data_IF_567651917737
#
_entry.id   IF_567651917737
#
_cell.length_a   1.000
_cell.length_b   1.000
_cell.length_c   1.000
_cell.angle_alpha   90.00
_cell.angle_beta   90.00
_cell.angle_gamma   90.00
#
_symmetry.space_group_name_H-M   'P 1'
#
loop_
_entity.id
_entity.type
_entity.pdbx_description
1 polymer ?
#
# COMPACT_ATOMS: atom_id res chain seq x y z
N UNK A 1 -6.04 -55.35 3.30
CA UNK A 1 -5.59 -54.06 2.95
C UNK A 1 -6.59 -52.79 2.47
N UNK A 2 -6.55 -51.74 3.38
CA UNK A 2 -7.59 -50.75 3.50
C UNK A 2 -6.36 -49.65 2.87
N UNK A 3 -6.35 -48.75 1.85
CA UNK A 3 -6.23 -48.06 1.51
C UNK A 3 -5.95 -46.79 1.94
N UNK A 4 -5.92 -45.82 2.46
CA UNK A 4 -6.65 -44.37 2.81
C UNK A 4 -5.75 -43.71 2.15
N UNK A 5 -6.52 -43.20 1.07
CA UNK A 5 -6.67 -41.81 0.51
C UNK A 5 -6.58 -40.95 1.19
N UNK A 6 -5.47 -39.93 1.57
CA UNK A 6 -5.48 -38.54 2.11
C UNK A 6 -6.11 -37.87 0.43
N UNK A 7 -7.09 -37.49 0.87
CA UNK A 7 -7.45 -36.27 -0.10
C UNK A 7 -6.52 -35.04 0.50
N UNK A 8 -5.75 -34.48 -0.40
CA UNK A 8 -5.37 -33.56 -0.14
C UNK A 8 -6.13 -32.28 -0.35
N UNK A 9 -6.95 -31.79 0.69
CA UNK A 9 -8.30 -30.64 0.27
C UNK A 9 -7.36 -29.38 -0.21
N UNK A 10 -7.03 -29.28 -1.32
CA UNK A 10 -6.40 -27.81 -1.67
C UNK A 10 -7.45 -26.81 -1.38
N UNK A 11 -6.68 -26.45 -0.31
CA UNK A 11 -7.42 -25.08 0.83
C UNK A 11 -8.30 -24.19 -0.47
N UNK A 12 -9.91 -24.32 -0.05
CA UNK A 12 -10.25 -22.88 -1.02
C UNK A 12 -10.19 -21.84 -0.28
N UNK A 13 -10.01 -21.10 -1.12
CA UNK A 13 -9.42 -19.80 -1.50
C UNK A 13 -10.40 -18.66 -0.55
N UNK A 14 -10.09 -17.73 0.53
CA UNK A 14 -11.41 -17.17 0.63
C UNK A 14 -11.88 -16.10 0.23
N UNK A 15 -12.94 -15.64 -0.01
CA UNK A 15 -13.63 -14.86 -1.04
C UNK A 15 -13.82 -13.37 -0.07
N UNK A 16 -14.00 -12.67 -1.38
CA UNK A 16 -14.34 -11.58 -0.86
C UNK A 16 -15.59 -11.34 -0.72
N UNK A 17 -16.22 -10.54 0.62
CA UNK A 17 -17.46 -10.73 1.11
C UNK A 17 -18.65 -9.68 0.09
N UNK A 18 -17.81 -8.90 -0.47
CA UNK A 18 -18.66 -7.47 -1.56
C UNK A 18 -18.29 -7.83 -2.56
N UNK A 19 -18.59 -7.40 -3.96
CA UNK A 19 -18.13 -7.00 -5.21
C UNK A 19 -17.28 -6.21 -5.21
N UNK A 20 -17.86 -4.84 -4.73
CA UNK A 20 -16.43 -4.24 -4.87
C UNK A 20 -16.23 -3.13 -3.60
N UNK A 21 -15.08 -3.29 -3.06
CA UNK A 21 -15.09 -1.96 -1.90
C UNK A 21 -14.36 -0.56 -2.74
N UNK A 22 -14.96 0.30 -1.70
CA UNK A 22 -14.52 1.98 -2.11
C UNK A 22 -14.27 2.69 -0.64
N UNK A 23 -12.81 2.82 -0.69
CA UNK A 23 -12.06 3.09 0.58
C UNK A 23 -10.80 4.02 0.32
N UNK A 24 -10.22 4.56 1.68
CA UNK A 24 -9.04 4.79 1.88
C UNK A 24 -8.13 4.54 2.80
N UNK A 25 -6.98 4.79 2.30
CA UNK A 25 -6.04 3.92 3.17
C UNK A 25 -5.11 4.64 3.96
N UNK A 26 -4.39 4.23 5.13
CA UNK A 26 -3.82 4.68 6.27
C UNK A 26 -2.32 3.67 6.82
N UNK A 27 -1.48 4.69 7.13
CA UNK A 27 -0.63 3.76 7.70
C UNK A 27 -0.63 3.64 9.78
N UNK A 28 -0.29 2.90 10.29
CA UNK A 28 0.00 3.39 11.71
C UNK A 28 1.12 4.69 12.26
N UNK A 29 2.15 4.30 11.36
CA UNK A 29 3.26 5.28 11.87
C UNK A 29 2.87 6.44 11.65
N UNK A 30 2.02 6.73 9.90
CA UNK A 30 2.24 7.85 9.86
C UNK A 30 0.94 8.54 10.30
N UNK A 31 0.15 7.89 10.83
CA UNK A 31 -1.01 8.61 11.35
C UNK A 31 -1.24 8.93 13.20
N UNK A 32 -0.83 7.80 13.61
CA UNK A 32 -1.19 7.64 14.95
C UNK A 32 -0.04 8.46 15.88
N UNK A 33 0.92 8.33 16.03
CA UNK A 33 1.85 9.28 16.69
C UNK A 33 2.45 8.37 17.67
N UNK A 34 3.35 8.24 18.53
CA UNK A 34 4.22 7.96 19.28
C UNK A 34 5.06 6.90 18.95
N UNK A 35 5.38 6.54 18.02
CA UNK A 35 5.93 5.23 17.87
C UNK A 35 7.48 5.18 17.87
N UNK A 36 7.80 5.90 19.28
CA UNK A 36 9.15 5.87 19.75
C UNK A 36 10.03 4.54 19.28
N UNK A 37 9.46 3.32 19.70
CA UNK A 37 9.73 2.15 19.66
C UNK A 37 10.27 1.60 18.02
N UNK A 38 10.26 2.22 16.96
CA UNK A 38 10.53 1.94 15.95
C UNK A 38 12.18 2.36 15.46
N UNK A 39 12.60 1.39 14.24
CA UNK A 39 13.75 2.07 13.05
C UNK A 39 13.58 3.34 12.72
N UNK A 40 12.01 3.51 12.39
CA UNK A 40 12.14 4.69 11.66
C UNK A 40 12.39 6.15 12.67
N UNK A 41 11.91 5.54 13.83
CA UNK A 41 11.34 6.95 14.89
C UNK A 41 12.96 6.98 15.37
N UNK A 42 13.86 6.25 15.22
CA UNK A 42 15.26 6.55 15.43
C UNK A 42 16.11 7.05 14.23
N UNK A 43 15.86 6.63 13.18
CA UNK A 43 16.49 7.08 11.46
C UNK A 43 15.67 8.18 11.57
N UNK A 44 14.75 8.86 11.58
CA UNK A 44 14.53 10.52 11.30
C UNK A 44 15.24 11.07 12.15
N UNK A 45 15.63 11.01 13.60
CA UNK A 45 16.63 11.81 14.54
C UNK A 45 17.95 11.58 14.45
N UNK A 46 18.43 10.31 13.41
CA UNK A 46 20.14 10.60 12.92
C UNK A 46 20.03 11.21 12.72
N UNK A 47 21.95 11.48 13.10
CA UNK A 47 22.91 12.91 12.51
C UNK A 47 23.06 12.17 10.98
N UNK A 48 22.60 13.16 9.74
CA UNK A 48 22.58 12.84 8.85
C UNK A 48 21.19 12.18 7.72
N UNK A 49 20.87 12.15 8.46
CA UNK A 49 19.35 11.68 8.50
C UNK A 49 18.92 12.47 6.79
N UNK A 50 18.27 11.81 6.20
CA UNK A 50 17.46 12.37 4.60
C UNK A 50 16.12 13.01 5.23
N UNK A 51 15.73 12.55 6.53
CA UNK A 51 14.28 13.44 6.85
C UNK A 51 14.56 14.48 7.03
N UNK A 52 13.46 15.31 6.39
CA UNK A 52 13.25 16.72 6.42
C UNK A 52 12.76 16.92 8.02
N UNK A 53 11.73 16.38 8.58
CA UNK A 53 10.74 16.45 9.89
C UNK A 53 10.64 15.11 10.57
N UNK A 54 10.69 14.96 11.67
CA UNK A 54 10.22 14.19 12.59
C UNK A 54 8.24 14.34 12.77
N UNK A 55 7.60 12.97 12.71
CA UNK A 55 6.57 12.27 12.80
C UNK A 55 6.17 12.64 13.84
N UNK A 56 6.16 12.36 15.26
CA UNK A 56 5.97 13.26 16.22
C UNK A 56 4.57 12.52 16.69
N UNK A 57 3.46 13.53 16.75
CA UNK A 57 2.27 12.82 16.96
C UNK A 57 1.53 12.68 15.85
N UNK A 58 2.31 12.76 14.91
CA UNK A 58 1.22 12.89 13.29
C UNK A 58 -0.23 12.81 13.39
N UNK A 59 -1.00 12.06 13.17
CA UNK A 59 -2.46 12.52 13.02
C UNK A 59 -3.37 12.72 14.36
N UNK A 60 -2.19 11.74 15.54
CA UNK A 60 -3.01 11.15 16.47
C UNK A 60 -4.30 10.50 16.69
N UNK A 61 -4.17 9.98 15.40
CA UNK A 61 -5.10 8.91 15.24
C UNK A 61 -5.58 7.72 16.15
N UNK A 62 -3.98 7.57 16.90
CA UNK A 62 -4.50 6.60 18.22
C UNK A 62 -5.29 7.03 18.82
N UNK A 63 -5.81 8.21 19.23
CA UNK A 63 -6.49 8.88 20.17
C UNK A 63 -7.88 9.12 19.39
N UNK A 64 -7.90 9.75 18.09
CA UNK A 64 -9.13 9.82 17.29
C UNK A 64 -9.55 9.39 16.26
N UNK A 65 -8.94 8.12 16.09
CA UNK A 65 -9.56 6.80 15.20
C UNK A 65 -11.24 6.80 15.06
N UNK A 66 -11.67 7.24 15.84
CA UNK A 66 -13.37 7.46 15.99
C UNK A 66 -13.71 8.78 14.98
N UNK A 67 -13.25 9.72 14.87
CA UNK A 67 -13.65 10.65 13.81
C UNK A 67 -12.70 10.43 12.58
N UNK A 68 -12.30 10.05 12.55
CA UNK A 68 -11.32 9.75 11.29
C UNK A 68 -12.48 8.61 10.31
N UNK A 69 -12.55 7.71 11.49
CA UNK A 69 -13.63 6.15 10.54
C UNK A 69 -14.69 7.12 10.43
N UNK A 70 -15.33 8.07 11.12
CA UNK A 70 -17.17 8.85 11.13
C UNK A 70 -16.80 9.52 9.75
N UNK A 71 -16.00 10.65 9.24
CA UNK A 71 -15.07 10.90 8.08
C UNK A 71 -15.39 9.78 6.83
N UNK A 72 -14.54 9.01 7.38
CA UNK A 72 -14.37 7.95 6.61
C UNK A 72 -16.21 7.59 5.78
N UNK A 73 -16.54 7.02 6.93
CA UNK A 73 -18.55 6.34 6.73
C UNK A 73 -19.08 7.57 6.09
N UNK A 74 -19.03 8.89 6.53
CA UNK A 74 -19.60 10.28 5.76
C UNK A 74 -19.40 10.35 4.27
N UNK A 75 -18.63 9.67 3.81
CA UNK A 75 -18.13 9.67 2.78
C UNK A 75 -18.31 8.43 2.00
N UNK A 76 -19.46 8.05 2.33
CA UNK A 76 -20.17 6.90 1.73
C UNK A 76 -19.30 5.50 1.47
N UNK A 77 -18.13 5.71 1.87
CA UNK A 77 -16.97 4.43 1.54
C UNK A 77 -17.71 3.13 2.34
N UNK A 78 -17.16 2.16 1.81
CA UNK A 78 -17.90 0.64 2.88
C UNK A 78 -16.39 -0.32 2.53
N UNK A 79 -15.20 0.02 2.79
CA UNK A 79 -13.96 0.01 3.82
C UNK A 79 -12.78 0.82 4.01
N UNK A 80 -11.97 0.52 5.15
CA UNK A 80 -10.87 1.70 5.62
C UNK A 80 -9.70 0.75 5.76
N UNK A 81 -8.50 1.03 5.03
CA UNK A 81 -7.46 0.19 5.32
C UNK A 81 -6.18 1.01 6.30
N UNK A 82 -5.92 0.30 6.67
CA UNK A 82 -5.17 0.78 8.63
C UNK A 82 -3.95 -0.40 8.18
N UNK A 83 -3.35 -0.27 9.15
CA UNK A 83 -2.15 -1.09 9.32
C UNK A 83 -2.08 -1.15 10.90
N UNK A 84 -1.16 -2.88 11.65
CA UNK A 84 -1.28 -2.51 12.50
C UNK A 84 0.64 -2.33 13.29
N UNK A 85 1.02 -1.80 14.21
CA UNK A 85 1.84 -1.57 14.24
C UNK A 85 3.11 -2.48 15.19
N UNK A 86 3.62 -3.12 14.57
CA UNK A 86 4.71 -4.33 15.41
C UNK A 86 5.11 -3.69 16.27
N UNK A 87 5.88 -2.70 16.13
CA UNK A 87 6.93 -2.04 17.21
C UNK A 87 5.77 -1.98 18.60
N UNK A 88 4.39 -1.52 18.41
CA UNK A 88 3.84 -1.13 19.46
C UNK A 88 2.98 -2.63 20.13
N UNK A 89 2.79 -3.99 19.32
CA UNK A 89 2.43 -4.83 19.79
C UNK A 89 3.42 -5.88 20.31
N UNK A 90 4.53 -5.73 20.26
CA UNK A 90 5.54 -6.55 20.56
C UNK A 90 7.09 -5.79 20.72
N UNK A 91 6.94 -4.52 21.94
CA UNK A 91 7.98 -3.78 22.12
C UNK A 91 9.44 -4.28 22.14
N UNK A 92 9.12 -5.18 23.14
CA UNK A 92 10.66 -6.05 23.20
C UNK A 92 10.21 -8.05 22.71
N UNK A 93 11.49 -8.42 22.09
CA UNK A 93 11.28 -9.73 21.86
C UNK A 93 10.68 -10.68 22.99
N UNK A 94 9.63 -11.39 22.18
CA UNK A 94 8.35 -12.01 22.96
C UNK A 94 7.44 -11.55 24.33
N UNK A 95 7.57 -10.12 24.02
CA UNK A 95 6.51 -9.11 24.97
C UNK A 95 5.61 -8.77 23.99
N UNK A 96 4.31 -9.31 24.39
CA UNK A 96 3.09 -9.15 24.25
C UNK A 96 2.16 -8.19 24.55
N UNK A 97 2.08 -7.22 23.96
CA UNK A 97 1.34 -5.69 24.72
C UNK A 97 -0.28 -6.19 24.47
N UNK A 98 -0.72 -7.03 25.49
CA UNK A 98 -2.19 -7.02 24.94
C UNK A 98 -2.93 -6.15 25.07
N UNK A 99 -2.73 -5.00 25.70
CA UNK A 99 -3.67 -3.66 25.84
C UNK A 99 -3.45 -2.85 24.45
N UNK A 100 -2.46 -3.46 23.48
CA UNK A 100 -2.01 -2.56 22.24
C UNK A 100 -3.18 -3.41 21.16
N UNK A 101 -3.43 -5.04 21.18
CA UNK A 101 -4.18 -5.40 20.71
C UNK A 101 -5.75 -5.32 21.19
N UNK A 102 -5.81 -5.00 21.81
CA UNK A 102 -7.31 -4.92 22.48
C UNK A 102 -7.86 -3.36 22.19
N UNK A 103 -6.74 -2.63 21.73
CA UNK A 103 -7.10 -1.21 21.26
C UNK A 103 -7.28 -1.42 19.89
N UNK A 104 -6.20 -2.21 19.18
CA UNK A 104 -6.58 -2.40 17.62
C UNK A 104 -7.78 -3.32 17.73
N UNK A 105 -8.49 -3.72 18.11
CA UNK A 105 -9.87 -4.55 18.58
C UNK A 105 -10.87 -3.66 19.05
N UNK A 106 -10.88 -2.67 19.03
CA UNK A 106 -11.79 -1.36 19.22
C UNK A 106 -11.61 -0.75 18.13
N UNK A 107 -10.79 -0.40 17.08
CA UNK A 107 -10.52 0.45 15.94
C UNK A 107 -11.59 -0.78 15.30
N UNK A 108 -10.95 -1.95 14.97
CA UNK A 108 -11.84 -2.98 14.11
C UNK A 108 -13.26 -2.86 14.00
N UNK A 109 -13.72 -2.94 15.89
CA UNK A 109 -15.61 -3.03 15.86
C UNK A 109 -15.68 -1.70 15.79
N UNK A 110 -14.83 -0.72 15.53
CA UNK A 110 -15.70 0.70 15.04
C UNK A 110 -15.63 0.92 13.70
N UNK A 111 -14.73 0.09 13.04
CA UNK A 111 -15.24 0.27 11.21
C UNK A 111 -16.58 -0.64 10.90
N UNK A 112 -16.27 -1.93 12.01
CA UNK A 112 -17.98 -2.65 11.45
C UNK A 112 -18.94 -2.05 12.19
N UNK A 113 -18.59 -1.32 13.12
CA UNK A 113 -19.92 -0.69 13.58
C UNK A 113 -19.92 0.98 12.07
N UNK A 114 -19.54 1.48 12.08
CA UNK A 114 -19.71 2.06 10.65
C UNK A 114 -20.09 1.34 9.15
N UNK A 115 -20.15 0.51 9.27
CA UNK A 115 -20.34 -0.27 7.75
C UNK A 115 -19.06 -0.24 7.01
N UNK A 116 -17.74 0.05 7.53
CA UNK A 116 -16.36 0.06 6.77
C UNK A 116 -16.04 -1.64 7.01
N UNK A 117 -15.92 -1.99 5.66
CA UNK A 117 -15.35 -3.52 6.30
C UNK A 117 -13.04 -3.17 6.09
N UNK A 118 -12.84 -3.93 7.64
CA UNK A 118 -11.47 -3.33 7.97
C UNK A 118 -10.59 -4.08 7.16
N UNK A 119 -9.61 -3.62 6.55
CA UNK A 119 -8.64 -4.14 5.79
C UNK A 119 -7.09 -4.10 5.93
N UNK A 120 -6.71 -5.03 6.60
CA UNK A 120 -5.39 -4.76 7.97
C UNK A 120 -4.14 -5.24 7.01
N UNK A 121 -3.54 -4.03 7.24
CA UNK A 121 -1.23 -4.83 6.82
C UNK A 121 -1.02 -5.03 7.68
N UNK A 122 -0.45 -5.95 7.97
CA UNK A 122 0.41 -6.06 9.02
C UNK A 122 1.90 -5.68 9.06
N UNK A 123 2.38 -5.46 7.91
CA UNK A 123 3.68 -4.75 7.75
C UNK A 123 3.87 -3.07 7.04
N UNK A 124 3.97 -2.35 8.00
CA UNK A 124 3.60 -1.05 6.69
C UNK A 124 5.26 0.13 6.84
N UNK A 125 6.52 -0.55 6.57
CA UNK A 125 7.32 -0.01 6.23
C UNK A 125 8.76 0.06 7.98
N UNK A 126 7.81 -0.26 8.59
CA UNK A 126 8.39 0.21 10.26
C UNK A 126 9.12 -1.19 11.12
N UNK A 127 9.80 -1.17 11.55
CA UNK A 127 9.98 -2.73 12.18
C UNK A 127 10.46 -2.01 14.05
N UNK A 128 9.84 -3.08 14.79
CA UNK A 128 10.68 -2.89 16.24
C UNK A 128 12.08 -2.75 16.37
N UNK A 129 12.59 -1.39 17.31
CA UNK A 129 13.92 -1.58 17.35
C UNK A 129 14.76 -2.78 17.79
N UNK A 130 14.31 -3.69 18.66
CA UNK A 130 14.62 -5.32 18.86
C UNK A 130 15.30 -5.88 17.78
N UNK A 131 13.83 -5.76 16.44
CA UNK A 131 14.38 -6.49 15.26
C UNK A 131 15.29 -5.88 14.47
N UNK A 132 15.48 -4.37 14.49
CA UNK A 132 16.22 -3.73 13.65
C UNK A 132 17.79 -3.46 14.49
N UNK A 133 17.91 -3.72 15.89
CA UNK A 133 19.46 -4.37 16.26
C UNK A 133 19.88 -5.97 15.71
N UNK A 134 18.93 -6.54 15.70
CA UNK A 134 19.04 -7.57 15.68
C UNK A 134 19.80 -8.23 14.12
N UNK A 135 19.65 -7.31 13.07
CA UNK A 135 20.13 -7.08 11.42
C UNK A 135 18.83 -6.66 10.78
N UNK A 136 17.24 -6.65 11.28
CA UNK A 136 16.52 -6.26 10.55
C UNK A 136 16.11 -7.14 9.58
N UNK A 137 16.03 -6.88 8.01
CA UNK A 137 15.46 -7.97 7.07
C UNK A 137 16.55 -8.57 6.72
N UNK A 138 17.72 -8.36 7.34
CA UNK A 138 19.22 -9.24 6.78
C UNK A 138 19.36 -10.06 7.85
N UNK A 139 18.42 -10.20 9.16
CA UNK A 139 18.94 -11.30 9.80
C UNK A 139 18.05 -12.35 10.10
N UNK A 140 18.75 -13.78 10.14
CA UNK A 140 18.41 -15.02 9.66
C UNK A 140 16.57 -15.53 10.32
N UNK A 141 16.71 -14.67 11.55
CA UNK A 141 15.42 -14.93 12.10
C UNK A 141 14.48 -14.66 11.78
N UNK A 142 14.74 -13.07 10.97
CA UNK A 142 13.45 -12.00 10.38
C UNK A 142 11.60 -12.95 9.85
N UNK A 143 11.91 -13.96 9.15
CA UNK A 143 11.21 -14.29 8.71
C UNK A 143 10.62 -15.21 9.83
N UNK A 144 10.71 -15.96 10.68
CA UNK A 144 10.06 -16.96 11.53
C UNK A 144 9.70 -15.06 12.53
N UNK A 145 10.48 -14.46 13.05
CA UNK A 145 9.89 -13.49 13.93
C UNK A 145 8.73 -12.80 13.17
N UNK A 146 8.38 -12.32 12.21
CA UNK A 146 7.55 -11.62 11.16
C UNK A 146 6.29 -12.85 11.15
N UNK A 147 6.31 -14.32 11.19
CA UNK A 147 5.46 -14.72 11.09
C UNK A 147 4.94 -14.70 11.77
N UNK A 148 5.33 -14.94 13.50
CA UNK A 148 5.39 -15.11 14.66
C UNK A 148 4.23 -13.66 15.12
N UNK A 149 4.61 -12.90 14.98
CA UNK A 149 3.55 -11.45 14.73
C UNK A 149 2.52 -11.72 14.07
N UNK A 150 2.53 -11.87 12.93
CA UNK A 150 1.41 -11.74 12.23
C UNK A 150 0.73 -12.96 12.69
N UNK A 151 1.16 -14.13 13.23
CA UNK A 151 -0.04 -15.24 14.20
C UNK A 151 -0.52 -14.51 15.13
N UNK A 152 0.39 -13.99 16.20
CA UNK A 152 -0.21 -13.19 17.37
C UNK A 152 -1.54 -12.30 17.20
N UNK A 153 -0.94 -11.71 16.28
CA UNK A 153 -2.16 -10.51 15.41
C UNK A 153 -3.31 -11.21 15.07
N UNK A 154 -3.33 -12.23 14.44
CA UNK A 154 -4.29 -13.14 13.63
C UNK A 154 -5.37 -13.46 14.78
N UNK A 155 -4.47 -14.27 15.40
CA UNK A 155 -5.36 -14.87 16.98
C UNK A 155 -5.92 -14.16 17.61
N UNK A 156 -5.33 -12.28 17.81
CA UNK A 156 -6.42 -11.74 18.49
C UNK A 156 -7.38 -10.79 17.81
N UNK A 157 -7.33 -10.54 16.70
CA UNK A 157 -7.90 -9.86 15.93
C UNK A 157 -8.22 -10.66 14.69
N UNK A 158 -8.22 -11.81 13.98
CA UNK A 158 -8.53 -12.52 12.94
C UNK A 158 -9.83 -12.70 12.37
N UNK A 159 -11.28 -12.36 13.33
CA UNK A 159 -12.51 -12.79 13.08
C UNK A 159 -12.80 -11.04 12.98
N UNK A 160 -12.34 -10.40 13.22
CA UNK A 160 -12.68 -8.73 12.86
C UNK A 160 -11.92 -8.40 11.40
N UNK A 161 -11.11 -8.90 10.87
CA UNK A 161 -10.96 -8.50 9.49
C UNK A 161 -11.56 -8.75 8.38
N UNK A 162 -11.71 -8.00 7.27
CA UNK A 162 -11.96 -8.13 6.01
C UNK A 162 -11.68 -9.00 5.38
N UNK A 163 -9.88 -8.48 5.16
CA UNK A 163 -9.21 -9.28 3.97
C UNK A 163 -7.78 -8.41 4.52
N UNK A 164 -6.56 -9.07 4.42
CA UNK A 164 -5.12 -9.12 5.17
C UNK A 164 -4.59 -8.96 3.87
N UNK A 165 -3.78 -7.73 4.22
CA UNK A 165 -2.39 -7.56 3.70
C UNK A 165 -0.83 -7.91 3.91
N UNK A 166 -0.27 -8.60 3.80
CA UNK A 166 0.21 -9.15 4.86
C UNK A 166 2.02 -7.93 4.77
N UNK A 167 2.78 -7.88 3.56
CA UNK A 167 3.83 -6.59 3.47
C UNK A 167 3.24 -5.12 2.33
N UNK A 168 3.44 -3.73 2.73
CA UNK A 168 3.21 -3.12 2.47
C UNK A 168 4.18 -2.64 1.65
N UNK A 169 3.94 -2.71 -0.01
CA UNK A 169 5.73 -2.57 -0.82
C UNK A 169 6.58 -2.86 -0.65
N UNK A 170 6.75 -4.24 0.02
CA UNK A 170 8.21 -5.20 0.42
C UNK A 170 9.05 -4.55 -1.59
N UNK A 171 9.04 -4.56 -2.09
CA UNK A 171 10.07 -3.82 -3.11
C UNK A 171 10.48 -2.58 -3.13
N UNK A 172 10.38 -1.40 -2.69
CA UNK A 172 9.97 0.00 -2.16
C UNK A 172 10.83 -0.45 0.01
N UNK A 173 10.17 -1.33 0.21
CA UNK A 173 11.15 -1.32 1.63
C UNK A 173 12.60 -1.88 1.29
N UNK A 174 12.70 -3.19 0.40
CA UNK A 174 14.23 -2.90 -0.13
C UNK A 174 14.86 -2.05 -0.85
N UNK A 175 14.13 -1.28 -1.98
CA UNK A 175 14.96 -0.35 -2.59
C UNK A 175 15.47 0.83 -1.94
N UNK A 176 14.50 1.38 -1.29
CA UNK A 176 14.60 2.42 -0.52
C UNK A 176 15.69 2.35 0.36
N UNK A 177 15.57 1.28 1.56
CA UNK A 177 16.41 0.87 2.50
C UNK A 177 17.72 0.37 1.88
N UNK A 178 18.17 -0.23 1.03
CA UNK A 178 18.69 -0.90 0.78
C UNK A 178 19.83 -0.48 -0.65
N UNK A 179 19.03 -0.04 -1.49
CA UNK A 179 19.69 0.35 -2.85
C UNK A 179 19.86 1.86 -2.92
N UNK A 180 18.70 2.41 -2.45
CA UNK A 180 19.29 4.07 -2.16
C UNK A 180 19.61 4.56 -0.72
N UNK A 181 19.22 4.05 -0.09
CA UNK A 181 19.54 4.63 1.19
C UNK A 181 18.99 5.77 2.02
N UNK A 182 17.35 5.97 1.84
CA UNK A 182 16.41 6.72 1.90
C UNK A 182 15.75 6.74 3.01
N UNK A 183 16.05 5.44 3.11
CA UNK A 183 15.00 4.76 4.38
C UNK A 183 15.84 4.08 5.31
N UNK A 184 15.43 3.29 6.79
CA UNK A 184 16.08 2.44 7.70
C UNK A 184 16.17 1.06 6.76
N UNK A 185 17.37 0.61 6.43
CA UNK A 185 18.49 0.93 7.60
C UNK A 185 19.85 1.96 7.07
N UNK A 186 18.85 2.87 5.68
CA UNK A 186 19.76 3.67 5.00
C UNK A 186 21.10 2.64 4.35
N UNK A 187 21.16 1.73 3.51
CA UNK A 187 22.29 0.91 3.28
C UNK A 187 22.15 1.40 1.41
N UNK A 188 23.23 1.12 0.51
CA UNK A 188 23.34 1.53 -0.50
C UNK A 188 24.20 0.42 -1.62
N UNK A 189 23.80 -1.05 -1.58
CA UNK A 189 24.20 -2.18 -1.88
C UNK A 189 23.42 -2.36 -2.85
N UNK A 190 23.86 -3.61 -3.83
CA UNK A 190 22.91 -3.97 -4.91
C UNK A 190 22.44 -5.32 -4.51
N UNK A 191 23.74 -6.12 -3.64
CA UNK A 191 23.82 -7.53 -3.48
C UNK A 191 22.84 -6.96 -2.33
N UNK A 192 23.22 -6.17 -1.42
CA UNK A 192 22.26 -6.82 -0.16
C UNK A 192 20.47 -6.43 -0.61
N UNK A 193 20.48 -5.11 -1.12
CA UNK A 193 19.12 -5.03 -1.93
C UNK A 193 18.12 -6.66 -2.70
N UNK A 194 18.89 -7.28 -3.78
CA UNK A 194 18.69 -8.50 -4.13
C UNK A 194 18.24 -9.57 -2.94
N UNK A 195 19.35 -9.50 -2.09
CA UNK A 195 18.96 -10.59 -0.60
C UNK A 195 17.54 -10.49 0.45
N UNK A 196 17.53 -8.95 0.48
CA UNK A 196 16.79 -8.31 1.36
C UNK A 196 15.00 -8.53 0.30
N UNK A 197 15.12 -8.36 -0.84
CA UNK A 197 13.88 -8.81 -1.61
C UNK A 197 13.39 -10.20 -1.72
N UNK A 198 14.73 -10.91 -1.56
CA UNK A 198 14.67 -12.70 -1.45
C UNK A 198 13.98 -12.74 0.19
N UNK A 199 14.62 -12.49 1.29
CA UNK A 199 14.02 -12.23 2.01
C UNK A 199 12.35 -11.58 2.60
N UNK A 200 12.23 -10.61 1.90
CA UNK A 200 10.42 -10.22 1.97
C UNK A 200 9.74 -10.74 1.30
N UNK A 201 10.14 -11.78 -0.12
CA UNK A 201 9.26 -12.65 -0.38
C UNK A 201 8.81 -14.07 0.41
N UNK A 202 10.30 -14.67 1.30
CA UNK A 202 9.83 -15.71 1.93
C UNK A 202 9.08 -15.51 3.15
N UNK A 203 9.04 -13.66 4.18
CA UNK A 203 8.35 -13.37 4.88
C UNK A 203 6.96 -13.39 4.67
N UNK A 204 6.52 -12.82 3.26
CA UNK A 204 5.17 -13.11 3.05
C UNK A 204 4.64 -13.80 2.82
N UNK A 205 5.42 -15.06 2.19
CA UNK A 205 5.09 -16.46 2.22
C UNK A 205 4.82 -16.97 3.42
N UNK A 206 5.59 -17.12 4.81
CA UNK A 206 5.21 -17.47 5.96
C UNK A 206 4.20 -16.17 6.74
N UNK A 207 4.19 -15.13 6.59
CA UNK A 207 3.07 -14.65 7.12
C UNK A 207 1.60 -14.85 5.92
N UNK A 208 1.47 -15.42 5.51
CA UNK A 208 0.17 -15.99 4.31
C UNK A 208 0.04 -16.91 4.93
N UNK A 209 0.79 -18.40 5.27
CA UNK A 209 0.81 -19.59 6.29
C UNK A 209 0.31 -19.23 7.46
N UNK A 210 1.05 -18.11 8.27
CA UNK A 210 0.58 -17.87 9.39
C UNK A 210 -1.09 -17.38 9.69
N UNK A 211 -1.52 -16.16 8.55
CA UNK A 211 -2.87 -15.86 9.17
C UNK A 211 -3.35 -16.43 8.26
N UNK A 212 -3.24 -17.87 7.46
CA UNK A 212 -4.34 -18.54 7.30
C UNK A 212 -4.20 -19.90 8.16
N UNK A 213 -3.68 -19.79 9.75
CA UNK A 213 -3.94 -21.48 10.44
C UNK A 213 -4.44 -20.31 11.74
N UNK A 214 -4.87 -19.22 11.54
CA UNK A 214 -5.43 -18.50 12.37
C UNK A 214 -6.68 -18.89 12.65
N UNK A 215 -7.27 -17.84 13.57
CA UNK A 215 -9.39 -17.56 13.71
C UNK A 215 -9.35 -16.68 12.31
N UNK A 216 -10.39 -16.84 11.81
CA UNK A 216 -11.65 -16.01 10.99
C UNK A 216 -11.04 -16.95 9.50
N UNK A 217 -11.81 -16.08 8.75
CA UNK A 217 -11.57 -16.44 7.52
C UNK A 217 -11.88 -15.27 6.21
N UNK A 218 -10.80 -14.83 5.50
CA UNK A 218 -10.67 -13.74 4.75
C UNK A 218 -9.80 -13.89 3.68
N UNK A 219 -9.70 -13.23 2.82
CA UNK A 219 -9.01 -13.33 1.77
C UNK A 219 -7.18 -12.64 2.25
N UNK A 220 -6.23 -13.13 1.80
CA UNK A 220 -4.75 -12.62 2.40
C UNK A 220 -3.85 -12.47 0.74
N UNK A 221 -3.54 -11.46 0.92
CA UNK A 221 -2.70 -11.13 -0.06
C UNK A 221 -1.14 -9.87 0.30
N UNK A 222 -0.54 -9.80 -0.84
CA UNK A 222 0.77 -8.65 -0.82
C UNK A 222 0.20 -7.43 -1.44
N UNK A 223 0.84 -6.24 -0.42
CA UNK A 223 0.43 -4.98 -1.34
C UNK A 223 1.61 -4.08 -2.09
N UNK A 224 1.76 -4.90 -3.38
CA UNK A 224 2.75 -3.88 -4.16
C UNK A 224 2.60 -2.82 -4.99
N UNK A 225 4.05 -2.43 -4.71
CA UNK A 225 4.23 -1.08 -5.39
C UNK A 225 4.64 -1.39 -7.15
N UNK A 226 3.80 -0.68 -7.83
CA UNK A 226 3.76 -0.96 -9.10
C UNK A 226 3.65 0.56 -9.84
N UNK A 227 4.74 0.41 -11.01
CA UNK A 227 4.71 1.63 -11.87
C UNK A 227 4.47 1.63 -13.26
N UNK A 228 3.97 2.65 -14.09
CA UNK A 228 4.42 2.53 -15.42
C UNK A 228 6.17 2.98 -15.62
N UNK A 229 6.68 1.44 -16.10
CA UNK A 229 8.08 1.77 -16.49
C UNK A 229 8.39 2.04 -18.21
N UNK A 230 8.55 2.88 -18.50
CA UNK A 230 9.36 3.40 -19.99
C UNK A 230 10.85 3.18 -20.14
N UNK A 231 10.94 2.36 -21.00
CA UNK A 231 12.61 2.36 -21.77
C UNK A 231 12.60 3.49 -22.36
N UNK A 232 13.63 4.64 -22.34
CA UNK A 232 14.05 6.16 -22.96
C UNK A 232 16.15 5.61 -23.52
N UNK A 233 16.06 6.33 -24.01
CA UNK A 233 17.51 6.58 -24.60
C UNK A 233 18.67 5.16 -24.62
N UNK A 234 18.10 4.02 -24.82
CA UNK A 234 18.41 2.82 -24.70
C UNK A 234 18.61 2.27 -23.18
N UNK A 235 17.54 2.19 -22.69
CA UNK A 235 17.65 2.19 -21.35
C UNK A 235 16.88 0.06 -21.05
N UNK A 236 16.52 -0.78 -22.13
CA UNK A 236 15.76 -1.72 -22.68
C UNK A 236 16.26 -2.61 -21.33
N UNK A 237 17.54 -2.68 -21.48
CA UNK A 237 18.23 -4.03 -20.45
C UNK A 237 18.23 -3.46 -19.05
N UNK A 238 18.51 -1.97 -18.63
CA UNK A 238 18.75 -1.39 -17.43
C UNK A 238 16.61 -1.56 -16.77
N UNK A 239 15.75 -1.31 -17.70
CA UNK A 239 14.52 -1.81 -17.37
C UNK A 239 14.47 -2.87 -17.18
N UNK A 240 14.40 -3.79 -17.80
CA UNK A 240 14.15 -5.31 -17.78
C UNK A 240 15.10 -5.85 -16.54
N UNK A 241 15.74 -5.01 -16.30
CA UNK A 241 16.22 -6.10 -14.52
C UNK A 241 15.94 -5.14 -13.89
N UNK A 242 15.20 -3.69 -13.36
CA UNK A 242 14.50 -3.13 -12.61
C UNK A 242 13.22 -4.02 -12.51
N UNK A 243 12.68 -3.65 -13.63
CA UNK A 243 11.07 -4.67 -13.88
C UNK A 243 11.32 -5.94 -13.39
N UNK A 244 12.12 -6.43 -12.62
CA UNK A 244 12.68 -8.11 -12.60
C UNK A 244 12.66 -8.48 -10.93
N UNK A 245 13.25 -6.77 -10.36
CA UNK A 245 13.15 -7.33 -8.84
C UNK A 245 12.50 -6.44 -8.14
N UNK A 246 11.77 -5.29 -9.00
CA UNK A 246 10.36 -4.69 -8.44
C UNK A 246 9.16 -5.48 -8.57
N UNK A 247 8.79 -5.95 -9.50
CA UNK A 247 7.63 -6.49 -9.98
C UNK A 247 8.01 -8.04 -9.42
N UNK A 248 8.54 -8.16 -11.26
CA UNK A 248 8.24 -9.82 -11.95
C UNK A 248 8.47 -11.03 -10.50
N UNK A 249 9.02 -10.96 -9.60
CA UNK A 249 9.78 -11.40 -8.72
C UNK A 249 8.52 -11.69 -7.62
N UNK A 250 8.00 -10.68 -7.75
CA UNK A 250 6.71 -10.58 -6.19
C UNK A 250 5.12 -11.42 -7.23
N UNK A 251 5.33 -10.71 -8.80
CA UNK A 251 4.50 -11.39 -9.40
C UNK A 251 4.41 -13.19 -9.44
N UNK A 252 5.19 -13.26 -9.37
CA UNK A 252 5.27 -14.91 -9.29
C UNK A 252 5.15 -15.94 -7.66
N UNK A 253 5.50 -15.08 -6.79
CA UNK A 253 5.29 -15.53 -5.42
C UNK A 253 4.02 -15.32 -5.19
N UNK A 254 3.00 -14.08 -5.85
CA UNK A 254 1.28 -14.25 -5.28
C UNK A 254 0.70 -14.83 -5.75
N UNK A 255 0.69 -16.00 -6.86
CA UNK A 255 0.40 -16.73 -7.59
C UNK A 255 -1.35 -17.57 -6.73
N UNK A 256 -0.87 -18.05 -4.98
CA UNK A 256 -1.06 -18.66 -4.29
C UNK A 256 -1.82 -17.67 -3.38
N UNK A 257 -2.14 -16.37 -3.81
CA UNK A 257 -2.52 -15.73 -3.14
C UNK A 257 -4.07 -15.73 -3.22
N UNK A 258 -4.78 -14.90 -2.06
CA UNK A 258 -6.49 -14.68 -2.57
C UNK A 258 -6.50 -13.29 -3.62
N UNK A 259 -5.60 -12.42 -3.40
CA UNK A 259 -5.79 -11.25 -3.98
C UNK A 259 -4.11 -10.71 -4.17
N UNK A 260 -4.21 -9.72 -5.21
CA UNK A 260 -2.71 -8.77 -5.00
C UNK A 260 -3.29 -6.84 -4.86
N UNK A 261 -2.92 -6.95 -4.16
CA UNK A 261 -2.67 -5.05 -3.35
C UNK A 261 -1.88 -4.58 -4.69
N UNK A 262 -2.55 -3.94 -5.31
CA UNK A 262 -1.95 -3.05 -6.69
C UNK A 262 -1.47 -1.16 -6.37
N UNK A 263 -0.83 -0.90 -6.06
CA UNK A 263 -0.53 0.25 -5.75
C UNK A 263 0.64 1.26 -6.38
N UNK A 264 0.06 2.33 -7.35
CA UNK A 264 0.45 2.88 -8.24
C UNK A 264 -0.21 4.63 -8.01
N UNK A 265 1.62 5.50 -8.69
CA UNK A 265 1.31 6.72 -8.55
C UNK A 265 1.91 7.58 -9.64
N UNK A 266 2.60 6.69 -10.37
CA UNK A 266 2.60 7.31 -11.30
C UNK A 266 3.81 6.69 -12.94
N UNK A 267 4.77 7.21 -13.69
CA UNK A 267 5.47 6.66 -14.52
C UNK A 267 7.20 7.15 -14.47
N UNK A 268 7.32 5.96 -14.73
CA UNK A 268 8.88 6.23 -14.66
C UNK A 268 9.81 5.38 -15.99
N UNK A 269 10.55 7.16 -16.31
CA UNK A 269 10.80 6.59 -17.79
C UNK A 269 12.31 6.03 -17.07
N UNK A 270 13.32 5.05 -17.65
CA UNK A 270 14.24 4.34 -17.33
C UNK A 270 15.62 4.38 -18.26
N UNK A 271 16.49 5.18 -17.96
CA UNK A 271 17.51 5.32 -19.04
C UNK A 271 18.54 4.42 -18.78
N UNK A 272 19.88 4.05 -19.26
CA UNK A 272 20.89 3.07 -19.39
C UNK A 272 21.80 3.19 -17.55
N UNK A 273 21.53 4.37 -17.44
CA UNK A 273 22.02 4.39 -16.08
C UNK A 273 21.14 4.98 -14.85
N UNK A 274 19.32 4.58 -15.23
CA UNK A 274 19.04 4.09 -14.50
C UNK A 274 17.59 4.81 -14.48
N UNK A 275 16.52 5.33 -13.66
CA UNK A 275 15.41 6.22 -13.73
C UNK A 275 15.84 8.00 -13.80
N UNK A 276 15.27 8.13 -14.49
CA UNK A 276 15.06 9.89 -15.46
C UNK A 276 14.24 10.46 -14.63
N UNK A 277 14.88 11.38 -14.14
CA UNK A 277 13.82 12.13 -13.49
C UNK A 277 13.30 13.96 -14.08
N UNK A 278 14.30 13.92 -14.77
CA UNK A 278 14.09 15.04 -15.45
C UNK A 278 12.97 14.72 -16.91
N UNK A 279 11.95 15.40 -16.96
CA UNK A 279 11.30 15.16 -18.04
C UNK A 279 9.69 16.58 -17.52
N UNK A 280 9.63 16.27 -19.54
CA UNK A 280 8.70 17.57 -19.38
C UNK A 280 7.04 16.99 -18.90
N UNK A 281 6.51 18.58 -18.18
CA UNK A 281 5.36 17.95 -18.07
C UNK A 281 5.01 18.34 -16.55
N UNK A 282 3.73 18.22 -15.69
CA UNK A 282 3.20 18.30 -14.88
C UNK A 282 3.78 17.30 -13.55
N UNK A 283 4.33 18.14 -12.60
CA UNK A 283 4.40 17.49 -11.69
C UNK A 283 3.62 17.49 -10.36
N UNK A 284 3.59 16.35 -9.14
CA UNK A 284 3.29 16.37 -8.08
C UNK A 284 3.79 17.23 -7.10
N UNK A 285 3.53 17.14 -5.91
CA UNK A 285 4.67 17.20 -4.91
C UNK A 285 5.93 16.61 -4.34
N UNK A 286 5.53 15.19 -4.65
CA UNK A 286 6.80 14.21 -4.58
C UNK A 286 7.81 14.16 -6.18
N UNK A 287 7.60 15.36 -6.66
CA UNK A 287 8.80 15.44 -7.60
C UNK A 287 8.28 14.28 -9.05
N UNK A 288 7.39 13.61 -8.85
CA UNK A 288 6.89 12.65 -9.99
C UNK A 288 5.99 13.21 -11.29
N UNK A 289 5.74 12.44 -12.12
CA UNK A 289 5.10 12.80 -13.14
C UNK A 289 3.84 12.31 -12.96
N UNK A 290 3.05 13.61 -13.66
CA UNK A 290 1.36 13.70 -13.06
C UNK A 290 1.20 12.68 -13.50
N UNK A 291 0.45 11.05 -13.55
CA UNK A 291 0.64 10.20 -14.67
C UNK A 291 -0.84 9.44 -13.88
N UNK A 292 -2.11 9.62 -14.03
CA UNK A 292 -3.35 8.74 -13.38
C UNK A 292 -3.49 7.40 -13.98
N UNK A 293 -3.25 7.53 -15.47
CA UNK A 293 -2.90 6.27 -16.60
C UNK A 293 -2.05 5.13 -15.78
N UNK A 294 -1.19 5.48 -15.01
CA UNK A 294 -0.68 3.94 -14.06
C UNK A 294 -1.77 3.32 -13.67
N UNK A 295 -2.93 3.51 -13.27
CA UNK A 295 -3.96 2.78 -12.56
C UNK A 295 -4.26 1.61 -13.54
N UNK A 296 -4.96 1.96 -15.01
CA UNK A 296 -5.37 1.25 -16.01
C UNK A 296 -4.33 0.28 -16.18
N UNK A 297 -2.70 0.68 -16.92
CA UNK A 297 -1.69 0.42 -17.05
C UNK A 297 -1.20 -1.13 -16.08
N UNK A 298 -1.25 -0.59 -14.51
CA UNK A 298 -0.80 -1.55 -13.70
C UNK A 298 -1.84 -2.70 -13.63
N UNK A 299 -2.95 -2.42 -13.68
CA UNK A 299 -3.94 -3.18 -13.43
C UNK A 299 -4.02 -4.44 -14.72
N UNK A 300 -3.74 -4.13 -16.11
CA UNK A 300 -3.65 -4.99 -16.92
C UNK A 300 -2.07 -5.36 -16.62
N UNK A 301 -1.24 -5.15 -16.54
CA UNK A 301 0.43 -5.40 -16.28
C UNK A 301 0.31 -6.90 -15.28
N UNK A 302 -0.57 -6.64 -13.81
CA UNK A 302 -1.26 -7.46 -13.32
C UNK A 302 -1.95 -8.41 -13.49
N UNK A 303 -2.77 -8.41 -14.45
CA UNK A 303 -3.68 -9.26 -14.53
C UNK A 303 -2.89 -10.25 -15.80
N UNK A 304 -2.01 -9.44 -16.70
CA UNK A 304 -0.99 -10.35 -17.40
C UNK A 304 0.00 -11.83 -16.69
N UNK A 305 -0.27 -11.25 -15.49
CA UNK A 305 1.13 -12.07 -14.81
C UNK A 305 0.39 -13.02 -13.62
N UNK A 306 -0.45 -12.69 -13.44
CA UNK A 306 -1.66 -13.32 -12.20
C UNK A 306 -2.81 -13.79 -12.70
N UNK A 307 -3.77 -14.60 -12.36
CA UNK A 307 -4.74 -15.20 -12.29
C UNK A 307 -5.61 -14.87 -11.28
N UNK A 308 -5.05 -14.28 -9.99
CA UNK A 308 -5.73 -13.48 -8.66
C UNK A 308 -6.66 -12.48 -8.82
N UNK A 309 -7.64 -12.35 -8.07
CA UNK A 309 -8.45 -10.52 -8.00
C UNK A 309 -7.69 -9.53 -7.39
N UNK A 310 -7.49 -8.65 -8.23
CA UNK A 310 -6.72 -7.30 -7.98
C UNK A 310 -7.74 -6.76 -7.58
N UNK A 311 -7.01 -5.95 -6.03
CA UNK A 311 -7.33 -4.24 -5.54
C UNK A 311 -6.26 -3.18 -5.24
N UNK A 312 -6.82 -2.14 -6.20
CA UNK A 312 -6.10 -1.18 -5.91
C UNK A 312 -5.81 -0.56 -4.67
N UNK A 313 -4.38 -0.88 -3.59
CA UNK A 313 -4.61 -0.59 -2.60
C UNK A 313 -4.60 0.61 -1.85
N UNK A 314 -4.23 1.22 -3.22
CA UNK A 314 -3.29 2.63 -2.44
C UNK A 314 -3.21 2.86 -4.34
N UNK A 315 -4.10 4.52 -4.68
CA UNK A 315 -3.41 5.41 -5.55
C UNK A 315 -3.97 7.09 -5.03
N UNK A 316 -3.24 7.53 -5.69
CA UNK A 316 -3.72 9.16 -5.22
C UNK A 316 -2.56 9.82 -5.77
N UNK A 317 -2.46 11.08 -5.69
CA UNK A 317 -1.67 12.51 -5.26
C UNK A 317 -1.21 13.31 -4.46
N UNK A 318 0.20 13.02 -4.38
CA UNK A 318 0.53 14.61 -3.03
C UNK A 318 0.53 16.10 -4.21
N UNK A 319 -0.19 17.01 -3.70
CA UNK A 319 -0.36 18.04 -3.76
C UNK A 319 -1.28 19.12 -2.98
N UNK A 320 -0.65 20.64 -2.95
CA UNK A 320 -1.69 21.43 -2.65
C UNK A 320 -2.55 22.05 -3.03
N UNK A 321 -2.80 21.98 -4.63
CA UNK A 321 -4.21 22.39 -5.54
C UNK A 321 -5.13 21.06 -5.44
N UNK A 322 -6.05 21.21 -4.88
CA UNK A 322 -7.18 19.94 -4.53
C UNK A 322 -7.87 19.63 -6.21
N UNK A 323 -8.04 21.23 -7.08
CA UNK A 323 -8.27 20.44 -8.02
C UNK A 323 -7.51 19.75 -8.90
N UNK A 324 -5.78 19.43 -8.73
CA UNK A 324 -5.29 19.05 -9.59
C UNK A 324 -5.85 17.19 -9.07
N UNK A 325 -6.19 17.39 -7.50
CA UNK A 325 -6.60 16.38 -7.38
C UNK A 325 -7.34 15.84 -7.62
N UNK A 326 -8.61 16.15 -8.09
CA UNK A 326 -10.00 15.88 -8.47
C UNK A 326 -9.38 15.42 -9.66
N UNK A 327 -8.98 16.47 -10.38
CA UNK A 327 -8.63 15.94 -11.80
C UNK A 327 -7.69 14.33 -11.79
N UNK A 328 -6.49 14.39 -11.13
CA UNK A 328 -6.21 12.89 -11.02
C UNK A 328 -7.21 11.85 -10.89
N UNK A 329 -7.88 11.72 -9.50
CA UNK A 329 -9.13 11.00 -9.27
C UNK A 329 -9.83 10.96 -10.65
N UNK A 330 -10.41 11.41 -10.94
CA UNK A 330 -11.48 11.35 -12.03
C UNK A 330 -10.94 10.46 -13.24
N UNK A 331 -9.54 10.78 -13.93
CA UNK A 331 -8.96 10.25 -14.57
C UNK A 331 -8.56 8.85 -14.41
N UNK A 332 -7.35 8.84 -12.99
CA UNK A 332 -7.30 7.24 -12.31
C UNK A 332 -8.32 6.50 -12.24
N UNK A 333 -9.86 6.81 -11.95
CA UNK A 333 -10.63 5.91 -11.74
C UNK A 333 -11.39 5.12 -12.89
N UNK A 334 -11.62 6.49 -13.95
CA UNK A 334 -11.93 6.25 -15.53
C UNK A 334 -10.96 5.27 -16.14
N UNK A 335 -9.57 5.21 -15.74
CA UNK A 335 -8.59 3.92 -15.99
C UNK A 335 -9.18 2.54 -15.39
N UNK A 336 -9.28 3.00 -14.01
CA UNK A 336 -10.16 1.43 -13.23
C UNK A 336 -11.06 1.01 -14.17
N UNK A 337 -12.51 2.00 -14.38
CA UNK A 337 -13.41 1.51 -15.03
C UNK A 337 -13.01 0.55 -16.48
N UNK A 338 -12.17 1.22 -17.23
CA UNK A 338 -11.97 0.46 -18.75
C UNK A 338 -10.76 -0.59 -17.88
N UNK A 339 -10.12 -0.94 -16.94
CA UNK A 339 -9.58 -2.09 -16.95
C UNK A 339 -10.61 -2.90 -16.75
N UNK A 340 -11.20 -2.52 -15.53
CA UNK A 340 -12.47 -3.78 -15.20
C UNK A 340 -13.49 -4.24 -16.26
N UNK A 341 -13.63 -3.31 -17.56
CA UNK A 341 -14.94 -3.50 -18.63
C UNK A 341 -14.08 -4.44 -19.84
N UNK A 342 -12.38 -4.21 -19.63
CA UNK A 342 -11.63 -5.19 -20.45
C UNK A 342 -11.36 -6.40 -19.95
N UNK A 343 -12.26 -6.55 -18.69
CA UNK A 343 -12.45 -8.24 -17.71
C UNK A 343 -11.43 -8.33 -17.10
N UNK A 344 -10.51 -7.13 -16.39
CA UNK A 344 -9.50 -7.61 -15.30
C UNK A 344 -10.73 -7.47 -13.99
N UNK A 345 -10.15 -8.55 -13.32
CA UNK A 345 -10.95 -8.88 -11.96
C UNK A 345 -10.49 -7.64 -10.31
N UNK A 346 -11.02 -6.68 -10.56
CA UNK A 346 -10.73 -5.59 -10.03
C UNK A 346 -11.54 -5.70 -8.80
N UNK A 347 -11.19 -5.60 -7.52
CA UNK A 347 -12.28 -6.03 -6.40
C UNK A 347 -12.28 -4.79 -5.39
N UNK A 348 -11.54 -3.82 -5.62
CA UNK A 348 -11.64 -2.26 -4.69
C UNK A 348 -10.50 -1.68 -5.09
N UNK A 349 -10.95 -0.39 -4.60
CA UNK A 349 -9.85 0.70 -4.73
C UNK A 349 -9.87 1.96 -3.42
N UNK A 350 -8.57 1.59 -2.91
CA UNK A 350 -8.17 2.45 -1.38
C UNK A 350 -7.87 4.04 -1.90
N UNK A 351 -8.30 5.10 -1.84
CA UNK A 351 -7.57 6.49 -2.12
C UNK A 351 -6.51 6.59 -1.07
N UNK A 352 -5.06 7.05 -1.43
CA UNK A 352 -4.27 7.02 -0.70
C UNK A 352 -4.20 8.81 -0.32
N UNK A 353 -4.41 9.70 0.87
CA UNK A 353 -5.24 8.93 1.84
C UNK A 353 -6.05 9.20 2.57
N UNK A 354 -6.47 8.88 3.23
CA UNK A 354 -7.53 9.65 4.32
C UNK A 354 -7.52 11.27 4.28
N UNK A 355 -6.37 11.07 5.30
CA UNK A 355 -5.85 12.25 5.68
C UNK A 355 -4.21 12.73 5.40
N UNK A 356 -4.22 14.15 5.48
CA UNK A 356 -2.79 14.48 5.35
C UNK A 356 -1.89 13.91 6.50
N UNK A 357 -1.00 13.53 5.69
CA UNK A 357 -0.28 12.38 6.83
C UNK A 357 1.73 12.88 7.15
N UNK A 358 2.50 11.96 7.12
CA UNK A 358 4.10 12.17 7.39
C UNK A 358 4.04 11.24 6.56
N UNK A 359 4.81 12.04 5.63
CA UNK A 359 5.20 11.35 3.97
C UNK A 359 6.79 10.72 4.06
N UNK A 360 6.75 9.96 5.27
CA UNK A 360 8.35 9.76 5.48
C UNK A 360 9.52 10.72 5.22
N UNK A 361 10.69 10.35 4.68
CA UNK A 361 11.71 11.34 4.53
C UNK A 361 11.30 12.54 4.44
N UNK A 362 10.15 13.13 3.90
CA UNK A 362 9.47 14.14 2.99
C UNK A 362 8.34 14.58 4.14
N UNK A 363 8.90 14.40 5.28
CA UNK A 363 7.91 14.73 6.61
C UNK A 363 6.09 15.20 5.92
N UNK A 364 5.88 16.31 6.42
CA UNK A 364 4.59 17.08 6.14
C UNK A 364 4.25 17.62 4.77
N UNK A 365 5.48 17.38 4.40
CA UNK A 365 5.17 18.75 3.08
C UNK A 365 4.11 18.08 2.32
N UNK A 366 4.25 16.78 1.62
CA UNK A 366 3.29 16.35 0.40
C UNK A 366 1.61 16.02 1.19
N UNK A 367 0.88 16.70 0.38
CA UNK A 367 -0.38 16.86 0.75
C UNK A 367 -1.32 15.69 0.12
N UNK A 368 -1.39 14.51 0.93
CA UNK A 368 -2.14 13.04 -0.04
C UNK A 368 -3.60 13.06 0.12
N UNK A 369 -3.80 13.34 1.20
CA UNK A 369 -5.28 13.32 2.09
C UNK A 369 -6.49 14.10 1.22
N UNK A 370 -7.65 13.69 1.10
CA UNK A 370 -8.68 14.04 1.20
C UNK A 370 -9.59 15.26 1.82
N UNK A 371 -8.41 14.72 3.70
CA UNK A 371 -9.15 15.61 4.25
C UNK A 371 -7.82 16.45 5.47
N UNK A 372 -7.60 17.65 4.89
CA UNK A 372 -6.33 17.67 5.62
C UNK A 372 -6.59 18.18 7.10
N UNK A 373 -5.17 17.82 8.01
CA UNK A 373 -5.11 17.99 9.13
C UNK A 373 -4.55 19.20 9.94
N UNK A 374 -4.59 20.32 10.64
CA UNK A 374 -4.15 21.07 11.06
C UNK A 374 -3.19 20.95 12.00
N UNK A 375 -1.82 20.99 12.04
CA UNK A 375 -0.95 20.46 13.05
C UNK A 375 -0.92 20.61 14.46
N UNK A 376 -1.50 22.04 14.98
CA UNK A 376 -1.37 22.55 15.79
C UNK A 376 -2.74 21.97 16.72
N UNK A 377 -3.84 21.50 16.20
CA UNK A 377 -4.94 21.69 16.85
C UNK A 377 -5.50 20.44 16.79
N UNK A 378 -4.98 19.69 15.38
CA UNK A 378 -5.15 18.24 15.32
C UNK A 378 -7.22 18.11 14.70
N UNK A 379 -7.34 19.56 14.02
CA UNK A 379 -8.86 19.58 13.70
C UNK A 379 -8.81 19.33 12.03
N UNK A 380 -9.14 17.94 11.50
CA UNK A 380 -9.97 17.20 10.38
C UNK A 380 -10.71 18.18 9.82
N UNK A 381 -10.33 18.81 8.59
CA UNK A 381 -11.53 19.41 7.38
C UNK A 381 -11.48 18.59 5.88
N UNK A 382 -12.55 18.50 5.62
CA UNK A 382 -12.66 17.85 4.02
C UNK A 382 -12.41 18.72 3.64
N UNK A 383 -11.61 17.98 2.45
CA UNK A 383 -11.62 19.47 0.85
C UNK A 383 -12.01 18.69 0.23
N UNK A 384 -12.31 19.82 -1.33
CA UNK A 384 -13.59 19.17 -1.90
C UNK A 384 -13.22 18.24 -2.98
N UNK A 385 -12.04 17.53 -2.81
CA UNK A 385 -11.81 16.23 -3.62
C UNK A 385 -12.50 15.38 -2.12
N UNK A 386 -12.42 15.48 -1.25
CA UNK A 386 -13.44 14.30 -0.37
C UNK A 386 -14.53 14.07 -0.60
N UNK A 387 -14.99 15.63 -0.91
CA UNK A 387 -16.96 15.71 -1.18
C UNK A 387 -16.96 14.76 -2.83
N UNK A 388 -15.93 14.94 -3.73
CA UNK A 388 -16.13 14.73 -5.26
C UNK A 388 -16.16 13.08 -5.15
N UNK A 389 -15.13 12.80 -4.11
CA UNK A 389 -14.96 11.33 -3.67
C UNK A 389 -16.05 10.67 -3.68
N UNK A 390 -17.00 11.09 -2.22
CA UNK A 390 -18.00 10.63 -2.18
C UNK A 390 -19.10 10.48 -3.17
N UNK A 391 -19.24 11.63 -3.82
CA UNK A 391 -20.58 11.71 -5.06
C UNK A 391 -20.08 10.68 -5.87
N UNK A 392 -18.43 10.61 -6.45
CA UNK A 392 -18.60 9.44 -7.52
C UNK A 392 -18.72 8.00 -6.96
N UNK A 393 -18.48 7.69 -5.55
CA UNK A 393 -18.87 6.58 -4.90
C UNK A 393 -19.97 5.99 -4.66
N UNK A 394 -20.80 7.33 -4.49
CA UNK A 394 -22.20 6.74 -4.58
C UNK A 394 -23.00 6.87 -5.67
N UNK A 395 -22.31 7.46 -6.70
CA UNK A 395 -23.29 7.92 -8.09
C UNK A 395 -22.87 7.52 -9.24
N UNK A 396 -21.04 7.26 -8.81
CA UNK A 396 -20.59 7.17 -10.26
C UNK A 396 -20.37 8.21 -11.44
N UNK A 397 -19.27 7.82 -12.03
CA UNK A 397 -18.88 9.07 -12.73
C UNK A 397 -20.13 9.84 -13.39
N UNK A 398 -20.16 11.42 -12.93
CA UNK A 398 -20.98 12.23 -13.63
C UNK A 398 -21.49 12.56 -15.13
N UNK A 399 -22.97 12.09 -15.94
CA UNK A 399 -22.72 12.52 -16.60
C UNK A 399 -22.25 13.75 -17.79
N UNK A 400 -21.75 14.75 -16.91
CA UNK A 400 -21.25 16.17 -17.75
C UNK A 400 -20.07 16.11 -18.05
N UNK A 401 -19.12 14.81 -17.61
CA UNK A 401 -17.88 14.96 -18.42
C UNK A 401 -17.68 14.86 -19.73
N UNK A 402 -18.80 14.17 -20.77
CA UNK A 402 -18.40 13.91 -22.13
C UNK A 402 -19.26 14.48 -22.84
N UNK A 403 -19.06 16.40 -22.82
CA UNK A 403 -19.48 17.31 -23.72
C UNK A 403 -18.94 18.37 -23.41
N UNK A 404 -17.81 18.65 -24.61
CA UNK A 404 -17.66 19.12 -25.55
C UNK A 404 -15.79 19.30 -25.96
N UNK A 405 -15.64 18.65 -27.05
CA UNK A 405 -14.61 19.24 -28.49
C UNK A 405 -13.17 19.05 -27.91
N UNK A 406 -12.82 17.77 -27.59
CA UNK A 406 -11.63 17.32 -27.57
C UNK A 406 -11.83 16.26 -28.81
N UNK A 407 -11.01 17.09 -29.71
CA UNK A 407 -11.06 16.03 -31.27
C UNK A 407 -9.55 15.02 -30.78
N UNK A 408 -9.91 13.59 -31.03
CA UNK A 408 -9.65 12.47 -30.76
C UNK A 408 -8.29 12.70 -31.36
N UNK A 409 -7.10 12.54 -30.50
CA UNK A 409 -5.78 12.42 -30.97
C UNK A 409 -5.62 11.22 -30.75
N UNK A 410 -5.52 10.00 -31.40
CA UNK A 410 -5.22 8.87 -31.51
C UNK A 410 -4.14 8.40 -30.51
N UNK A 411 -4.46 7.46 -28.88
CA UNK A 411 -3.33 7.24 -28.55
C UNK A 411 -2.32 6.18 -29.13
N UNK A 412 -1.06 6.29 -28.01
CA UNK A 412 -0.23 5.62 -28.68
C UNK A 412 -0.67 4.21 -28.73
N UNK A 413 -0.68 3.70 -29.63
CA UNK A 413 -0.88 1.78 -30.12
C UNK A 413 0.34 1.39 -29.62
N UNK A 414 -0.19 0.29 -28.33
CA UNK A 414 0.72 -0.42 -27.84
C UNK A 414 1.49 -1.00 -28.71
N UNK A 415 2.95 -1.38 -28.39
CA UNK A 415 4.09 -1.80 -29.18
C UNK A 415 3.61 -3.43 -28.94
N UNK A 416 3.08 -3.85 -30.45
CA UNK A 416 2.99 -5.32 -30.12
C UNK A 416 4.29 -6.23 -29.71
N UNK A 417 3.95 -6.85 -28.55
CA UNK A 417 5.13 -7.63 -27.96
C UNK A 417 5.25 -8.59 -29.28
N UNK A 418 6.50 -8.47 -29.88
CA UNK A 418 6.89 -9.60 -30.48
C UNK A 418 7.81 -10.66 -29.47
N UNK A 419 7.61 -11.97 -29.58
CA UNK A 419 8.44 -12.80 -28.59
C UNK A 419 9.76 -12.71 -28.57
#
# INVERSE_FOLDING_TARGET
>A
MGGYYIIFMSGLRASFAQDFYWGTSTSAYQIEGGGSNTDWWRFERAVGTPAVETCGVACDSWNRYEEDLDIAASLGLNAFRLSVEWARVEPHRGEIDVAVLEHYGRVLDACWARGLAPVVTFHHFTLPLWVADAGGFESPDIVNSIAHYARVVAEALGEKIAFACTINEPNIVAQMGYLYGFFPPAVTDWARFRAVNETLRLAHRAMVDALRAGPGSYPVGLALSMAQYVSVNGGEERLASLRREMEDEYLKVVQDDDFLGVQCYTRHDIGPEGMVWDFEGERTSMGYRYWPQCVEYTLHRAAQMTAIPLVVTENGIGTEDDTQRIRYLAEALEGLRRARRGGVDVRGYFQWSLLDNFEWTLGYGPKFGVVSVDRNTMTRSLKPSADWYARYVRHGPSPTANGEGSRRRPGPTLPELTD
#
